data_IF_134003478156
#
_entry.id   IF_134003478156
#
_cell.length_a   1.000
_cell.length_b   1.000
_cell.length_c   1.000
_cell.angle_alpha   90.00
_cell.angle_beta   90.00
_cell.angle_gamma   90.00
#
_symmetry.space_group_name_H-M   'P 1'
#
loop_
_entity.id
_entity.type
_entity.pdbx_description
1 polymer ?
#
# COMPACT_ATOMS: atom_id res chain seq x y z
N UNK A 1 -17.88 11.69 -0.39
CA UNK A 1 -17.60 10.98 1.06
C UNK A 1 -16.65 9.62 0.40
N UNK A 2 -15.51 9.41 0.58
CA UNK A 2 -14.96 8.30 -0.22
C UNK A 2 -13.94 7.53 1.25
N UNK A 3 -14.40 6.55 2.06
CA UNK A 3 -13.37 6.09 3.19
C UNK A 3 -14.20 4.87 3.52
N UNK A 4 -15.30 4.61 3.95
CA UNK A 4 -16.09 3.77 4.97
C UNK A 4 -15.84 2.76 4.73
N UNK A 5 -15.92 2.17 4.05
CA UNK A 5 -16.37 0.17 4.04
C UNK A 5 -14.60 -0.67 4.22
N UNK A 6 -13.61 0.36 3.25
CA UNK A 6 -12.25 -0.20 2.93
C UNK A 6 -11.48 0.17 4.18
N UNK A 7 -12.02 1.39 4.48
CA UNK A 7 -10.82 1.75 5.64
C UNK A 7 -10.96 1.53 6.66
N UNK A 8 -12.61 0.52 6.79
CA UNK A 8 -12.76 -0.34 8.74
C UNK A 8 -12.27 -1.56 8.00
N UNK A 9 -12.24 -1.89 6.67
CA UNK A 9 -11.43 -3.41 6.23
C UNK A 9 -10.00 -3.24 6.18
N UNK A 10 -9.56 -2.59 6.00
CA UNK A 10 -8.06 -1.94 5.96
C UNK A 10 -7.18 -1.91 7.49
N UNK A 11 -8.35 -1.49 8.37
CA UNK A 11 -8.33 -1.39 10.13
C UNK A 11 -7.94 -2.75 10.50
N UNK A 12 -8.62 -3.40 9.68
CA UNK A 12 -8.91 -4.42 10.50
C UNK A 12 -7.72 -5.53 10.28
N UNK A 13 -7.83 -5.75 9.13
CA UNK A 13 -6.40 -6.79 8.74
C UNK A 13 -4.90 -5.86 8.72
N UNK A 14 -5.38 -4.33 9.24
CA UNK A 14 -3.72 -3.95 10.48
C UNK A 14 -3.80 -4.59 11.80
N UNK A 15 -4.73 -4.77 12.16
CA UNK A 15 -5.13 -5.11 13.45
C UNK A 15 -4.40 -6.60 13.27
N UNK A 16 -4.87 -7.80 12.44
CA UNK A 16 -4.61 -8.79 12.43
C UNK A 16 -3.27 -9.10 12.15
N UNK A 17 -2.59 -8.29 11.26
CA UNK A 17 -0.58 -8.12 10.96
C UNK A 17 -0.28 -7.54 12.12
N UNK A 18 -0.63 -6.99 12.80
CA UNK A 18 0.19 -6.69 13.91
C UNK A 18 0.16 -7.59 15.39
N UNK A 19 -0.95 -8.10 15.47
CA UNK A 19 -1.32 -8.76 16.25
C UNK A 19 -0.83 -10.53 16.03
N UNK A 20 -0.22 -10.61 14.67
CA UNK A 20 0.29 -11.56 14.44
C UNK A 20 1.53 -11.97 14.40
N UNK A 21 1.52 -10.67 14.62
CA UNK A 21 3.50 -9.84 14.47
C UNK A 21 3.78 -10.32 16.11
N UNK A 22 3.08 -9.81 16.68
CA UNK A 22 3.31 -9.81 18.43
C UNK A 22 3.02 -11.02 18.83
N UNK A 23 2.33 -11.96 18.45
CA UNK A 23 1.86 -13.53 18.75
C UNK A 23 3.54 -13.87 18.38
N UNK A 24 3.74 -13.96 17.28
CA UNK A 24 4.72 -14.27 16.64
C UNK A 24 5.97 -14.40 17.47
N UNK A 25 6.56 -12.68 17.83
CA UNK A 25 6.88 -13.16 19.09
C UNK A 25 7.57 -13.43 19.88
N UNK A 26 5.91 -13.60 20.69
CA UNK A 26 6.11 -14.48 22.04
C UNK A 26 6.22 -15.58 22.02
N UNK A 27 5.85 -16.27 20.79
CA UNK A 27 6.27 -17.95 20.43
C UNK A 27 7.59 -18.20 20.11
N UNK A 28 8.55 -17.23 19.26
CA UNK A 28 10.08 -16.80 19.41
C UNK A 28 10.72 -17.43 20.76
N UNK A 29 11.64 -18.26 20.82
CA UNK A 29 11.94 -18.35 22.18
C UNK A 29 13.40 -17.09 22.19
N UNK A 30 13.39 -16.42 21.65
CA UNK A 30 14.03 -15.34 21.54
C UNK A 30 13.54 -14.26 22.55
N UNK A 31 14.02 -14.97 23.87
CA UNK A 31 14.15 -13.83 25.16
C UNK A 31 15.17 -12.31 24.86
N UNK A 32 15.13 -11.20 24.87
CA UNK A 32 15.77 -10.16 24.72
C UNK A 32 16.34 -10.61 26.40
N UNK A 33 17.24 -10.99 26.55
CA UNK A 33 17.79 -10.95 27.82
C UNK A 33 17.83 -9.70 28.27
N UNK A 34 16.59 -9.55 29.71
CA UNK A 34 16.54 -8.49 30.31
C UNK A 34 15.12 -7.42 30.40
N UNK A 35 14.27 -8.07 30.37
CA UNK A 35 12.72 -7.06 30.18
C UNK A 35 11.82 -7.50 31.09
N UNK A 36 12.51 -7.94 32.09
CA UNK A 36 11.44 -8.47 33.21
C UNK A 36 11.63 -7.51 34.58
N UNK A 37 12.87 -6.16 34.47
CA UNK A 37 13.30 -5.40 35.43
C UNK A 37 12.58 -4.19 35.06
N UNK A 38 11.84 -2.92 35.65
CA UNK A 38 12.04 -1.46 35.33
C UNK A 38 10.65 -0.96 33.95
N UNK A 39 9.78 -1.58 34.16
CA UNK A 39 8.88 -0.47 33.67
C UNK A 39 8.11 0.49 35.23
N UNK A 40 9.18 1.03 35.95
CA UNK A 40 8.60 1.64 36.67
C UNK A 40 8.86 3.23 36.85
N UNK A 41 8.83 3.63 35.20
CA UNK A 41 9.42 5.28 35.48
C UNK A 41 8.33 6.17 34.52
N UNK A 42 7.47 7.21 35.66
CA UNK A 42 6.94 7.80 35.17
C UNK A 42 7.32 8.88 34.58
N UNK A 43 7.54 9.26 33.06
CA UNK A 43 7.57 10.64 32.45
C UNK A 43 7.10 11.27 32.84
N UNK A 44 6.86 12.05 33.54
CA UNK A 44 6.03 13.44 34.22
C UNK A 44 6.08 14.45 32.91
N UNK A 45 5.19 14.37 32.23
CA UNK A 45 4.84 15.51 31.04
C UNK A 45 4.87 16.30 32.01
N UNK A 46 5.92 17.77 31.49
CA UNK A 46 5.26 18.85 32.58
C UNK A 46 3.99 19.54 31.60
N UNK A 47 2.99 20.02 32.47
CA UNK A 47 1.75 21.02 31.24
C UNK A 47 2.21 22.64 31.02
N UNK A 48 2.16 22.98 29.96
CA UNK A 48 2.66 24.40 30.07
C UNK A 48 1.54 24.96 30.36
N UNK A 49 1.72 25.88 31.17
CA UNK A 49 1.43 27.17 32.06
C UNK A 49 -0.44 27.91 31.07
N UNK A 50 -1.34 27.20 31.77
CA UNK A 50 -2.64 27.80 31.70
C UNK A 50 -2.71 28.46 32.91
N UNK A 51 -3.51 30.12 33.09
CA UNK A 51 -3.81 30.59 34.06
C UNK A 51 -5.28 30.20 34.82
N UNK A 52 -4.81 30.72 35.97
CA UNK A 52 -5.82 30.55 37.15
C UNK A 52 -7.66 30.47 36.88
N UNK A 53 -8.13 29.53 37.27
CA UNK A 53 -9.65 29.96 38.40
C UNK A 53 -9.86 29.02 38.79
N UNK A 54 -10.23 29.15 39.99
CA UNK A 54 -10.85 28.57 41.55
C UNK A 54 -11.23 27.43 41.87
N UNK A 55 -10.49 26.69 42.85
CA UNK A 55 -11.08 26.25 44.00
C UNK A 55 -12.11 24.97 43.75
N UNK A 56 -11.83 23.92 44.75
CA UNK A 56 -12.46 23.35 45.47
C UNK A 56 -11.88 21.92 45.77
N UNK A 57 -11.54 22.32 46.94
CA UNK A 57 -11.03 20.67 48.23
C UNK A 57 -12.19 19.94 48.37
N UNK A 58 -11.88 18.45 48.21
CA UNK A 58 -12.18 17.50 48.94
C UNK A 58 -11.23 16.20 48.34
N UNK A 59 -10.58 15.24 49.42
CA UNK A 59 -10.37 15.03 50.66
C UNK A 59 -9.49 13.74 50.86
N UNK A 60 -8.22 13.67 51.44
CA UNK A 60 -7.37 13.33 51.85
C UNK A 60 -7.79 11.82 52.44
N UNK A 61 -7.88 10.26 52.10
CA UNK A 61 -7.59 9.13 52.62
C UNK A 61 -6.56 8.58 52.54
N UNK A 62 -5.30 8.67 52.95
CA UNK A 62 -4.40 8.02 53.51
C UNK A 62 -5.04 6.32 54.47
N UNK A 63 -4.91 5.31 53.82
CA UNK A 63 -4.70 4.21 54.51
C UNK A 63 -3.61 3.72 54.42
N UNK A 64 -2.69 3.30 55.57
CA UNK A 64 -1.62 2.38 55.83
C UNK A 64 -1.37 0.91 55.39
N UNK A 65 -0.06 0.85 54.74
CA UNK A 65 0.83 -0.57 54.35
C UNK A 65 0.70 -1.03 56.08
N UNK A 66 0.56 -2.23 56.56
CA UNK A 66 1.49 -2.94 57.41
C UNK A 66 1.60 -4.25 56.45
N UNK A 67 3.22 -5.03 57.20
CA UNK A 67 3.55 -5.72 56.56
C UNK A 67 3.31 -7.51 56.73
N UNK A 68 3.71 -8.20 55.29
CA UNK A 68 4.02 -9.70 55.58
C UNK A 68 2.88 -10.46 54.99
N UNK A 69 2.70 -10.75 53.79
CA UNK A 69 1.97 -11.92 53.21
C UNK A 69 2.16 -12.04 51.59
N UNK A 70 2.76 -12.73 51.57
CA UNK A 70 2.91 -13.02 49.68
C UNK A 70 1.89 -14.02 49.78
N UNK A 71 0.80 -13.69 48.54
CA UNK A 71 0.07 -15.08 47.70
C UNK A 71 -0.06 -14.84 46.74
N UNK A 72 0.70 -15.46 45.37
CA UNK A 72 0.10 -16.00 44.20
C UNK A 72 -0.12 -15.23 43.06
N UNK A 73 0.67 -15.53 42.25
CA UNK A 73 0.59 -14.90 40.81
C UNK A 73 -1.08 -15.29 39.98
N UNK A 74 -1.46 -14.19 39.58
CA UNK A 74 -2.56 -14.03 38.66
C UNK A 74 -2.21 -12.87 37.47
N UNK A 75 -1.71 -13.83 36.50
CA UNK A 75 -1.55 -12.82 35.54
C UNK A 75 -3.35 -12.97 34.68
N UNK A 76 -3.50 -11.40 35.20
CA UNK A 76 -5.19 -11.08 34.63
C UNK A 76 -5.23 -10.05 34.63
N UNK A 77 -5.13 -8.98 34.83
CA UNK A 77 -5.99 -7.72 34.41
C UNK A 77 -5.40 -6.54 33.59
N UNK A 78 -4.56 -6.35 32.94
CA UNK A 78 -3.98 -5.45 31.96
C UNK A 78 -4.03 -5.84 30.65
N UNK A 79 -4.91 -7.06 30.20
CA UNK A 79 -5.26 -7.56 28.67
C UNK A 79 -6.71 -7.08 28.81
N UNK A 80 -7.36 -6.15 29.46
CA UNK A 80 -8.93 -6.35 29.40
C UNK A 80 -8.78 -5.29 28.61
N UNK A 81 -8.24 -4.28 28.65
CA UNK A 81 -8.06 -3.01 27.65
C UNK A 81 -7.95 -2.41 26.43
N UNK A 82 -7.57 -4.28 25.50
CA UNK A 82 -7.30 -4.02 24.27
C UNK A 82 -8.18 -4.86 23.69
N UNK A 83 -9.26 -5.49 24.39
CA UNK A 83 -10.42 -6.15 23.66
C UNK A 83 -11.99 -5.91 24.31
N UNK A 84 -12.52 -5.09 23.62
CA UNK A 84 -13.74 -4.77 22.96
C UNK A 84 -14.63 -3.48 22.73
N UNK A 85 -14.18 -3.16 21.76
CA UNK A 85 -15.18 -1.83 20.73
C UNK A 85 -16.16 -2.75 20.15
N UNK A 86 -16.49 -4.15 20.18
CA UNK A 86 -17.58 -4.95 19.22
C UNK A 86 -19.01 -4.03 19.24
N UNK A 87 -19.27 -3.78 20.80
CA UNK A 87 -20.58 -2.66 21.11
C UNK A 87 -21.03 -1.61 20.25
N UNK A 88 -20.24 -0.63 20.33
CA UNK A 88 -19.91 0.48 19.90
C UNK A 88 -20.41 0.72 18.08
N UNK A 89 -20.17 -0.18 17.74
CA UNK A 89 -20.08 -0.53 16.27
C UNK A 89 -21.30 -1.24 15.38
N UNK A 90 -21.97 -1.75 16.26
CA UNK A 90 -23.22 -2.59 15.63
C UNK A 90 -24.42 -1.62 15.06
N UNK A 91 -24.43 -0.37 15.53
CA UNK A 91 -25.76 0.49 15.95
C UNK A 91 -25.79 0.96 14.04
N UNK A 92 -25.02 0.48 13.45
CA UNK A 92 -25.43 1.17 12.00
C UNK A 92 -24.46 0.10 10.94
N UNK A 93 -25.49 -0.62 10.41
CA UNK A 93 -25.52 -0.84 8.97
C UNK A 93 -26.38 -2.29 8.77
N UNK A 94 -27.03 -2.69 7.33
CA UNK A 94 -27.65 -3.89 7.94
C UNK A 94 -26.68 -5.06 7.36
N UNK A 95 -27.48 -6.12 7.85
CA UNK A 95 -26.92 -7.26 7.68
C UNK A 95 -27.47 -8.07 5.86
N UNK A 96 -26.26 -8.58 5.49
CA UNK A 96 -27.03 -9.36 4.16
C UNK A 96 -26.02 -10.02 3.40
N UNK A 97 -25.52 -11.28 3.34
CA UNK A 97 -25.61 -12.15 2.62
C UNK A 97 -24.72 -12.07 1.46
N UNK A 98 -24.02 -13.48 1.12
CA UNK A 98 -23.86 -14.33 -0.08
C UNK A 98 -23.21 -13.76 -1.27
N UNK A 99 -22.09 -14.52 -1.51
CA UNK A 99 -21.67 -14.76 -3.37
C UNK A 99 -22.37 -14.27 -4.05
N UNK A 100 -21.22 -13.24 -4.81
CA UNK A 100 -21.57 -12.60 -5.98
C UNK A 100 -20.24 -12.09 -6.98
N UNK A 101 -19.68 -13.24 -7.82
CA UNK A 101 -18.83 -12.51 -8.30
C UNK A 101 -18.88 -10.84 -9.02
N UNK A 102 -18.56 -10.27 -8.38
CA UNK A 102 -18.88 -8.51 -8.97
C UNK A 102 -17.83 -8.09 -10.04
N UNK A 103 -17.84 -7.83 -11.64
CA UNK A 103 -16.80 -7.24 -11.94
C UNK A 103 -15.67 -6.47 -11.67
N UNK A 104 -14.63 -7.10 -11.54
CA UNK A 104 -13.65 -6.04 -11.07
C UNK A 104 -13.49 -4.47 -11.52
N UNK A 105 -14.30 -3.90 -10.69
CA UNK A 105 -14.85 -2.32 -10.80
C UNK A 105 -13.38 -2.12 -10.77
N UNK A 106 -12.87 -0.89 -11.63
CA UNK A 106 -11.19 -0.66 -11.59
C UNK A 106 -11.42 0.60 -10.79
N UNK A 107 -9.97 1.06 -10.25
CA UNK A 107 -10.22 2.10 -9.27
C UNK A 107 -10.19 3.70 -10.64
N UNK A 108 -11.11 3.55 -11.36
CA UNK A 108 -11.69 5.02 -12.33
C UNK A 108 -12.72 6.01 -10.96
N UNK A 109 -11.94 6.82 -10.37
CA UNK A 109 -13.18 7.65 -9.89
C UNK A 109 -12.85 7.42 -8.22
N UNK A 110 -11.54 8.33 -7.46
CA UNK A 110 -11.34 8.09 -6.27
C UNK A 110 -10.15 9.45 -5.87
N UNK A 111 -9.87 9.47 -4.96
CA UNK A 111 -8.74 10.67 -3.98
C UNK A 111 -7.08 10.72 -4.84
N UNK A 112 -6.84 11.59 -4.97
CA UNK A 112 -5.56 11.88 -5.67
C UNK A 112 -4.48 11.19 -4.48
N UNK A 113 -3.24 10.68 -5.45
CA UNK A 113 -2.20 10.01 -4.72
C UNK A 113 -1.66 10.44 -4.10
N UNK A 114 -1.83 11.89 -3.39
CA UNK A 114 -1.31 12.59 -2.44
C UNK A 114 -2.30 12.18 -1.35
N UNK A 115 -3.86 12.03 -1.19
CA UNK A 115 -4.57 11.52 -0.33
C UNK A 115 -4.11 9.74 0.22
N UNK A 116 -4.18 9.46 -0.47
CA UNK A 116 -3.57 7.60 -0.80
C UNK A 116 -2.25 7.81 0.29
N UNK A 117 -1.56 8.17 -0.37
CA UNK A 117 -0.20 8.02 0.60
C UNK A 117 -0.87 8.61 1.54
N UNK A 118 -1.45 9.74 2.25
CA UNK A 118 -1.66 10.23 3.33
C UNK A 118 -2.20 8.95 4.53
N UNK A 119 -3.41 8.11 3.60
CA UNK A 119 -3.63 6.85 4.58
C UNK A 119 -2.76 6.09 4.64
N UNK A 120 -2.11 5.70 3.76
CA UNK A 120 -0.47 4.37 3.92
C UNK A 120 0.11 5.39 5.03
N UNK A 121 0.55 6.65 5.13
CA UNK A 121 1.39 7.39 6.35
C UNK A 121 0.41 6.92 7.76
N UNK A 122 -0.70 6.51 7.91
CA UNK A 122 -2.20 6.61 8.97
C UNK A 122 -1.58 4.71 9.42
N UNK A 123 -1.51 4.21 8.55
CA UNK A 123 -1.32 2.59 8.26
C UNK A 123 0.33 2.36 8.82
N UNK A 124 1.10 3.00 7.67
CA UNK A 124 2.30 2.85 8.52
C UNK A 124 2.75 3.11 9.96
N UNK A 125 2.25 3.89 10.50
CA UNK A 125 2.09 4.72 11.69
C UNK A 125 1.56 3.67 13.06
N UNK A 126 0.74 2.97 12.88
CA UNK A 126 -0.46 2.13 13.74
C UNK A 126 0.84 0.71 13.68
N UNK A 127 1.15 0.41 12.28
CA UNK A 127 1.97 -1.02 12.03
C UNK A 127 3.29 -0.86 12.43
N UNK A 128 4.22 0.08 12.43
CA UNK A 128 5.56 0.33 12.61
C UNK A 128 5.55 1.13 14.03
N UNK A 129 4.34 1.01 14.87
CA UNK A 129 4.50 1.82 16.46
C UNK A 129 5.50 1.29 17.41
N UNK A 130 5.24 -0.17 16.86
CA UNK A 130 6.34 -1.30 18.02
C UNK A 130 6.96 -2.06 17.38
N UNK A 131 7.82 -1.41 15.75
CA UNK A 131 8.56 -2.43 15.23
C UNK A 131 9.79 -2.55 15.77
N UNK A 132 10.52 -1.82 17.13
CA UNK A 132 11.88 -2.52 17.70
C UNK A 132 11.78 -4.19 18.16
N UNK A 133 10.31 -4.12 18.91
CA UNK A 133 10.28 -5.14 19.74
C UNK A 133 10.12 -6.41 18.54
N UNK A 134 9.66 -6.36 17.62
CA UNK A 134 9.05 -7.72 16.92
C UNK A 134 9.60 -7.86 15.49
N UNK A 135 10.64 -6.10 14.97
CA UNK A 135 11.09 -6.44 13.76
C UNK A 135 12.14 -7.97 13.26
N UNK A 136 13.02 -8.21 14.47
CA UNK A 136 13.59 -9.70 14.43
C UNK A 136 13.19 -10.88 14.14
N UNK A 137 11.86 -10.72 14.81
CA UNK A 137 10.74 -12.04 14.77
C UNK A 137 10.24 -11.52 13.91
N UNK A 138 9.93 -10.63 13.02
CA UNK A 138 8.56 -10.92 11.87
C UNK A 138 9.67 -11.18 10.49
N UNK A 139 11.04 -10.81 10.89
CA UNK A 139 11.93 -11.68 9.82
C UNK A 139 12.02 -13.10 9.79
N UNK A 140 12.04 -13.23 10.64
CA UNK A 140 11.84 -14.81 11.04
C UNK A 140 10.76 -15.91 10.50
N UNK A 141 9.87 -15.03 10.77
CA UNK A 141 8.70 -15.81 10.62
C UNK A 141 7.98 -15.76 9.72
N UNK A 142 8.10 -16.41 8.40
CA UNK A 142 7.69 -16.48 6.80
C UNK A 142 5.90 -15.95 6.96
N UNK A 143 5.08 -16.41 7.61
CA UNK A 143 3.47 -16.25 7.81
C UNK A 143 3.48 -14.78 8.37
N UNK A 144 4.10 -14.21 9.27
CA UNK A 144 3.71 -12.83 9.86
C UNK A 144 3.96 -12.01 8.16
N UNK A 145 5.38 -12.26 7.73
CA UNK A 145 5.90 -11.38 6.65
C UNK A 145 4.91 -11.35 5.40
N UNK A 146 4.46 -12.89 5.45
CA UNK A 146 3.78 -12.98 4.28
C UNK A 146 2.22 -11.88 4.13
N UNK A 147 1.62 -12.17 5.42
CA UNK A 147 0.48 -11.16 5.85
C UNK A 147 0.63 -10.00 6.28
N UNK A 148 2.09 -9.18 6.71
CA UNK A 148 2.45 -7.92 6.15
C UNK A 148 2.29 -7.85 4.34
N UNK A 149 3.42 -8.21 3.80
CA UNK A 149 3.46 -8.19 2.41
C UNK A 149 1.90 -8.35 1.89
N UNK A 150 1.35 -8.90 2.35
CA UNK A 150 -0.03 -8.56 1.62
C UNK A 150 -1.27 -7.83 2.23
N UNK A 151 -1.24 -7.07 3.34
CA UNK A 151 -1.54 -5.62 3.61
C UNK A 151 -0.99 -4.67 2.68
N UNK A 152 0.60 -4.73 3.10
CA UNK A 152 1.20 -3.18 1.81
C UNK A 152 0.48 -3.42 0.35
N UNK A 153 0.76 -4.58 0.02
CA UNK A 153 0.31 -4.65 -1.59
C UNK A 153 -1.39 -4.22 -1.68
N UNK A 154 -1.66 -4.11 -0.93
CA UNK A 154 -3.72 -3.73 -0.85
C UNK A 154 -3.31 -1.97 -0.72
N UNK A 155 -2.66 -1.72 -0.01
CA UNK A 155 -2.29 -0.05 0.11
C UNK A 155 -1.50 0.26 -1.16
N UNK A 156 -0.32 0.00 -1.25
CA UNK A 156 0.35 0.17 -2.59
C UNK A 156 -0.26 0.24 -4.00
N UNK A 157 -1.01 -0.98 -4.02
CA UNK A 157 -2.06 -1.33 -5.78
C UNK A 157 -2.80 0.03 -5.51
N UNK A 158 -3.52 1.04 -4.71
CA UNK A 158 -3.92 1.54 -4.53
C UNK A 158 -3.61 2.91 -5.03
N UNK A 159 -2.51 3.57 -4.24
CA UNK A 159 -1.52 4.27 -4.77
C UNK A 159 -1.44 4.52 -6.47
N UNK A 160 -0.80 3.20 -6.77
CA UNK A 160 -0.18 2.85 -7.99
C UNK A 160 -1.82 2.66 -9.14
N UNK A 161 -2.82 2.72 -8.63
CA UNK A 161 -4.02 2.67 -9.17
C UNK A 161 -3.76 1.17 -10.08
N UNK A 162 -3.67 0.27 -9.67
CA UNK A 162 -3.28 -0.88 -10.21
C UNK A 162 -3.96 -1.98 -10.18
N UNK A 163 -4.40 -3.30 -10.72
CA UNK A 163 -5.97 -3.95 -10.93
C UNK A 163 -5.07 -4.63 -9.68
N UNK A 164 -5.89 -5.62 -8.33
CA UNK A 164 -5.65 -6.73 -7.69
C UNK A 164 -4.73 -7.43 -7.66
N UNK A 165 -4.47 -7.96 -9.25
CA UNK A 165 -3.69 -9.31 -9.89
C UNK A 165 -2.33 -8.54 -9.61
N UNK A 166 -2.12 -7.05 -9.46
CA UNK A 166 -0.87 -6.97 -9.65
C UNK A 166 0.56 -7.01 -8.18
N UNK A 167 1.51 -7.71 -8.93
CA UNK A 167 2.26 -7.77 -7.99
C UNK A 167 2.88 -7.49 -6.63
N UNK A 168 3.04 -7.57 -5.50
CA UNK A 168 3.80 -6.47 -4.85
C UNK A 168 4.82 -5.78 -4.89
N UNK A 169 6.44 -6.66 -5.34
CA UNK A 169 7.17 -5.98 -6.14
C UNK A 169 6.41 -4.80 -7.26
N UNK A 170 6.05 -5.06 -8.04
CA UNK A 170 5.14 -4.14 -8.85
C UNK A 170 4.05 -3.07 -8.33
N UNK A 171 3.94 -3.53 -7.25
CA UNK A 171 2.83 -2.35 -6.41
C UNK A 171 3.66 -1.30 -6.00
N UNK A 172 4.50 -1.92 -5.30
CA UNK A 172 5.09 -1.27 -4.17
C UNK A 172 6.07 0.22 -4.85
N UNK A 173 7.10 -0.94 -5.72
CA UNK A 173 7.93 0.13 -6.63
C UNK A 173 6.99 1.22 -7.37
N UNK A 174 5.68 0.84 -7.84
CA UNK A 174 4.82 2.08 -8.20
C UNK A 174 4.85 2.97 -7.59
N UNK A 175 4.17 2.75 -6.10
CA UNK A 175 3.69 3.53 -5.17
C UNK A 175 5.03 4.16 -4.21
N UNK A 176 6.27 3.88 -4.71
CA UNK A 176 7.19 4.38 -3.84
C UNK A 176 7.78 4.12 -2.15
N UNK A 177 6.66 2.80 -2.19
CA UNK A 177 6.60 2.27 -0.97
C UNK A 177 7.32 1.01 -0.19
N UNK A 178 8.64 1.45 0.49
CA UNK A 178 9.51 0.58 1.02
C UNK A 178 8.71 -0.42 1.69
N UNK A 179 9.63 -1.66 1.26
CA UNK A 179 9.03 -2.84 2.08
C UNK A 179 8.84 -2.57 3.56
N UNK A 180 7.48 -3.28 4.51
CA UNK A 180 7.27 -2.89 5.91
C UNK A 180 8.44 -3.58 6.25
N UNK A 181 8.78 -4.47 6.58
CA UNK A 181 10.07 -5.19 6.83
C UNK A 181 11.32 -4.44 7.21
N UNK A 182 11.79 -4.23 5.54
CA UNK A 182 13.21 -3.08 5.98
C UNK A 182 13.29 -1.99 6.64
N UNK A 183 11.64 -1.11 7.00
CA UNK A 183 11.21 -0.21 7.52
C UNK A 183 11.19 -0.21 8.86
N UNK A 184 10.87 -1.64 9.21
CA UNK A 184 10.65 -2.12 10.55
C UNK A 184 12.33 -2.25 11.35
N UNK A 185 12.76 -2.63 10.90
CA UNK A 185 14.22 -3.11 10.65
C UNK A 185 15.12 -1.80 11.45
N UNK A 186 14.82 -0.55 9.95
CA UNK A 186 15.47 0.39 10.41
C UNK A 186 15.49 1.35 11.49
N UNK A 187 13.87 0.87 12.07
CA UNK A 187 13.41 1.24 13.54
C UNK A 187 14.08 0.72 14.71
N UNK A 188 14.27 -0.45 14.52
CA UNK A 188 14.70 -1.57 15.25
C UNK A 188 16.04 -1.22 15.92
N UNK A 189 17.27 -0.51 14.41
CA UNK A 189 18.51 -0.19 14.50
C UNK A 189 18.83 1.47 14.67
N UNK A 190 17.66 2.49 15.17
CA UNK A 190 17.53 3.43 15.39
C UNK A 190 17.25 3.48 17.06
N UNK A 191 16.11 2.40 17.50
CA UNK A 191 16.12 2.46 18.93
C UNK A 191 17.06 1.87 19.39
N UNK A 192 18.09 0.97 18.87
CA UNK A 192 18.85 0.12 19.09
C UNK A 192 20.17 1.52 19.98
N UNK A 193 20.02 2.04 19.04
CA UNK A 193 21.87 3.01 18.90
C UNK A 193 21.15 3.76 19.97
N UNK A 194 19.68 4.16 20.51
CA UNK A 194 19.46 5.37 20.94
C UNK A 194 19.78 4.91 22.47
N UNK A 195 19.09 3.58 22.90
CA UNK A 195 19.55 2.64 24.06
C UNK A 195 21.02 2.16 24.53
N UNK A 196 21.83 2.30 23.74
CA UNK A 196 23.18 2.13 23.57
C UNK A 196 23.76 3.35 24.52
N UNK A 197 24.68 2.59 25.49
CA UNK A 197 25.78 3.49 25.95
C UNK A 197 26.33 4.66 25.15
N UNK A 198 26.08 5.97 25.36
CA UNK A 198 27.06 7.18 24.54
C UNK A 198 28.24 7.18 24.67
N UNK A 199 28.70 6.78 23.33
CA UNK A 199 30.46 7.33 23.67
C UNK A 199 30.61 8.40 24.59
N UNK A 200 31.31 8.48 25.60
CA UNK A 200 32.12 9.58 25.86
C UNK A 200 32.72 10.48 25.25
N UNK A 201 33.25 10.38 23.81
CA UNK A 201 34.52 10.89 23.17
C UNK A 201 33.97 11.06 21.83
N UNK A 202 33.36 12.05 21.38
CA UNK A 202 34.12 12.63 19.91
C UNK A 202 33.73 14.48 19.41
N UNK A 203 34.44 15.03 19.29
CA UNK A 203 34.37 16.23 18.61
C UNK A 203 34.47 15.90 17.18
N UNK A 204 33.57 15.40 16.46
CA UNK A 204 32.70 15.25 15.43
C UNK A 204 31.13 14.76 15.27
N UNK A 205 30.60 15.70 14.83
CA UNK A 205 29.26 15.54 14.36
C UNK A 205 28.40 14.11 14.20
N UNK A 206 28.40 13.38 14.64
CA UNK A 206 28.10 12.07 15.05
C UNK A 206 26.44 12.04 13.55
N UNK A 207 27.30 10.78 12.78
CA UNK A 207 26.39 10.78 11.60
C UNK A 207 24.94 10.34 11.93
N UNK A 208 23.87 11.01 11.32
CA UNK A 208 22.31 11.27 11.51
C UNK A 208 22.02 9.39 11.42
N UNK A 209 22.07 8.88 12.53
CA UNK A 209 21.63 6.96 12.24
C UNK A 209 20.12 7.06 11.56
N UNK A 210 19.69 7.86 11.76
CA UNK A 210 17.83 7.89 10.84
C UNK A 210 18.36 8.04 9.41
N UNK A 211 19.12 9.21 8.97
CA UNK A 211 19.38 9.14 7.66
C UNK A 211 19.98 7.55 6.50
N UNK A 212 21.24 7.28 7.95
CA UNK A 212 22.26 6.14 7.43
C UNK A 212 21.04 4.94 7.03
N UNK A 213 20.01 4.71 8.16
CA UNK A 213 19.02 2.94 8.22
C UNK A 213 18.15 3.61 6.95
N UNK A 214 17.93 4.71 7.17
CA UNK A 214 16.75 4.98 6.04
C UNK A 214 17.60 5.02 4.20
N UNK A 215 18.84 5.00 4.31
CA UNK A 215 19.69 4.74 3.14
C UNK A 215 19.52 3.58 2.80
N UNK A 216 20.53 2.73 4.07
CA UNK A 216 20.77 1.19 3.69
C UNK A 216 19.25 0.78 3.50
N UNK A 217 17.77 1.27 4.35
CA UNK A 217 16.69 0.63 3.39
C UNK A 217 16.16 0.80 2.25
N UNK A 218 16.82 2.14 1.57
CA UNK A 218 16.52 1.78 0.18
C UNK A 218 17.56 1.42 -0.68
N UNK A 219 18.78 1.29 -0.61
CA UNK A 219 19.57 0.37 -1.27
C UNK A 219 19.45 -1.61 -1.08
N UNK A 220 18.83 -1.61 -0.01
CA UNK A 220 18.63 -3.54 0.52
C UNK A 220 17.06 -3.19 -0.29
N UNK A 221 16.38 -2.41 -0.47
CA UNK A 221 15.27 -2.51 -1.55
C UNK A 221 15.25 -2.80 -2.55
N UNK A 222 16.48 -1.91 -3.34
CA UNK A 222 16.83 -2.22 -4.62
C UNK A 222 17.61 -3.73 -5.08
N UNK A 223 18.38 -3.94 -4.15
CA UNK A 223 18.93 -4.89 -4.37
C UNK A 223 17.76 -5.88 -4.37
N UNK A 224 16.95 -6.33 -3.39
CA UNK A 224 15.59 -7.08 -3.24
C UNK A 224 14.99 -7.16 -4.83
N UNK A 225 14.74 -5.63 -5.52
CA UNK A 225 13.89 -5.65 -6.92
C UNK A 225 14.52 -6.64 -7.82
N UNK A 226 16.26 -6.18 -7.80
CA UNK A 226 16.87 -6.59 -8.70
C UNK A 226 16.49 -8.16 -8.44
N UNK A 227 17.10 -8.66 -7.48
CA UNK A 227 16.85 -10.51 -7.40
C UNK A 227 15.68 -10.99 -7.60
N UNK A 228 14.65 -10.54 -7.30
CA UNK A 228 13.11 -10.80 -7.50
C UNK A 228 12.63 -10.75 -9.12
N UNK A 229 13.37 -9.64 -9.76
CA UNK A 229 13.29 -8.95 -11.09
C UNK A 229 13.81 -10.51 -11.90
N UNK A 230 15.06 -10.91 -11.48
CA UNK A 230 16.55 -12.06 -12.14
C UNK A 230 14.76 -13.03 -11.88
N UNK A 231 14.51 -13.54 -10.91
CA UNK A 231 13.75 -14.60 -10.39
C UNK A 231 12.27 -14.95 -11.29
N UNK A 232 11.27 -14.01 -11.24
CA UNK A 232 10.65 -13.65 -11.86
C UNK A 232 10.50 -12.26 -12.35
N UNK A 233 10.10 -12.24 -13.71
CA UNK A 233 10.23 -10.44 -14.43
C UNK A 233 8.79 -10.08 -14.04
N UNK A 234 9.23 -8.77 -14.05
CA UNK A 234 8.20 -7.94 -13.67
C UNK A 234 8.19 -6.27 -14.34
N UNK A 235 7.26 -6.14 -15.19
CA UNK A 235 7.22 -5.21 -16.25
C UNK A 235 6.99 -4.16 -15.76
N UNK A 236 6.87 -3.67 -14.59
CA UNK A 236 6.66 -2.61 -13.75
C UNK A 236 8.39 -2.60 -12.93
N UNK A 237 8.85 -3.33 -12.56
CA UNK A 237 10.09 -3.72 -11.76
C UNK A 237 11.05 -2.60 -13.32
N UNK A 238 11.12 -3.49 -14.13
CA UNK A 238 12.18 -3.15 -15.23
C UNK A 238 12.10 -1.71 -15.27
N UNK A 239 11.20 -1.19 -15.91
CA UNK A 239 10.45 -0.17 -15.99
C UNK A 239 11.47 0.85 -15.04
N UNK A 240 11.24 0.52 -13.86
CA UNK A 240 11.50 1.95 -13.01
C UNK A 240 13.12 1.60 -12.69
N UNK A 241 13.61 0.44 -12.31
CA UNK A 241 15.39 0.10 -11.97
C UNK A 241 15.78 0.75 -12.61
N UNK A 242 16.25 1.11 -13.89
CA UNK A 242 17.12 2.14 -14.44
C UNK A 242 17.29 3.20 -13.90
N UNK A 243 15.91 3.97 -13.67
CA UNK A 243 15.63 5.27 -13.31
C UNK A 243 15.32 5.47 -11.66
N UNK A 244 15.64 4.35 -10.71
CA UNK A 244 15.86 4.27 -9.64
C UNK A 244 15.49 5.11 -8.90
N UNK A 245 17.14 5.91 -9.04
CA UNK A 245 17.23 7.22 -7.69
C UNK A 245 16.41 8.41 -8.25
N UNK A 246 16.13 8.69 -9.16
CA UNK A 246 15.28 9.66 -9.68
C UNK A 246 14.06 9.62 -9.66
N UNK A 247 13.52 8.28 -9.85
CA UNK A 247 11.75 7.84 -9.30
C UNK A 247 11.86 7.50 -7.59
N UNK A 248 12.86 7.16 -7.06
CA UNK A 248 12.93 7.41 -5.64
C UNK A 248 13.35 9.19 -4.93
N UNK A 249 13.43 9.74 -5.37
CA UNK A 249 13.59 11.14 -4.90
C UNK A 249 12.57 12.00 -4.88
N UNK A 250 11.39 11.38 -6.36
CA UNK A 250 10.70 12.26 -6.45
C UNK A 250 9.14 11.83 -5.98
N UNK A 251 9.02 10.63 -5.62
CA UNK A 251 8.08 9.81 -4.88
C UNK A 251 7.54 9.44 -6.04
N UNK A 252 8.17 9.01 -6.97
CA UNK A 252 7.29 8.58 -8.16
C UNK A 252 6.52 9.48 -9.20
N UNK A 253 6.06 8.80 -10.15
CA UNK A 253 5.35 9.50 -10.78
C UNK A 253 3.83 9.88 -10.55
N UNK A 254 2.77 10.90 -10.81
CA UNK A 254 1.23 10.91 -10.45
C UNK A 254 0.31 10.00 -11.43
N UNK A 255 0.63 8.59 -11.26
CA UNK A 255 0.18 7.61 -12.62
C UNK A 255 -1.35 8.20 -12.20
N UNK A 256 -2.22 7.44 -13.44
CA UNK A 256 -3.32 7.55 -13.98
C UNK A 256 -3.43 5.51 -13.64
N UNK A 257 -4.77 5.30 -13.99
CA UNK A 257 -4.97 3.83 -13.99
C UNK A 257 -4.87 3.29 -15.29
N UNK A 258 -5.09 4.26 -16.16
CA UNK A 258 -4.44 3.19 -17.45
C UNK A 258 -2.64 3.60 -17.71
N UNK A 259 -2.14 4.55 -17.33
CA UNK A 259 -0.44 4.11 -17.13
C UNK A 259 -0.17 2.85 -16.48
N UNK A 260 -0.93 2.72 -15.56
CA UNK A 260 -0.12 2.11 -14.43
C UNK A 260 -0.52 0.45 -15.11
N UNK A 261 -1.51 0.27 -16.23
CA UNK A 261 -1.94 -0.83 -16.21
C UNK A 261 -1.26 -0.85 -17.78
N UNK A 262 -0.57 0.02 -18.45
CA UNK A 262 0.63 -0.03 -19.39
C UNK A 262 2.15 -0.70 -18.68
N UNK A 263 2.33 -0.15 -18.01
CA UNK A 263 3.74 -0.08 -16.97
C UNK A 263 3.60 -1.80 -16.65
N UNK A 264 2.30 -1.79 -16.06
CA UNK A 264 2.18 -3.15 -15.45
C UNK A 264 2.14 -4.57 -16.49
N UNK A 265 1.58 -4.02 -17.88
CA UNK A 265 0.89 -5.33 -18.81
C UNK A 265 -0.40 -5.85 -18.12
N UNK A 266 -0.96 -4.84 -17.45
CA UNK A 266 -2.21 -5.16 -16.71
C UNK A 266 -3.71 -5.08 -17.83
N UNK A 267 -5.05 -4.88 -17.66
CA UNK A 267 -6.20 -4.53 -18.51
C UNK A 267 -6.79 -5.06 -19.87
N UNK A 268 -6.46 -4.45 -20.55
CA UNK A 268 -7.57 -5.00 -22.10
C UNK A 268 -6.29 -5.60 -23.14
N UNK A 269 -5.47 -5.81 -22.66
CA UNK A 269 -4.26 -6.69 -23.47
C UNK A 269 -4.41 -8.19 -23.34
N UNK A 270 -4.73 -8.98 -24.47
CA UNK A 270 -4.76 -10.05 -24.96
C UNK A 270 -4.18 -11.35 -23.73
N UNK A 271 -2.57 -10.78 -23.95
CA UNK A 271 -1.78 -11.81 -22.85
C UNK A 271 -2.62 -11.37 -21.84
N UNK A 272 -2.81 -10.66 -20.70
CA UNK A 272 -3.76 -10.48 -19.75
C UNK A 272 -5.20 -10.76 -19.50
N UNK A 273 -5.62 -11.10 -20.91
CA UNK A 273 -7.44 -11.60 -20.53
C UNK A 273 -6.94 -12.64 -20.27
N UNK A 274 -6.23 -13.67 -21.32
CA UNK A 274 -6.24 -14.62 -21.44
C UNK A 274 -5.51 -15.64 -20.37
N UNK A 275 -4.71 -14.69 -19.33
CA UNK A 275 -3.90 -15.00 -18.15
C UNK A 275 -5.45 -15.52 -17.00
N UNK A 276 -6.24 -14.24 -17.31
CA UNK A 276 -7.50 -14.05 -16.47
C UNK A 276 -8.49 -15.49 -16.53
N UNK A 277 -8.10 -15.68 -17.85
CA UNK A 277 -9.48 -16.73 -18.52
C UNK A 277 -10.78 -15.86 -18.79
N UNK A 278 -10.04 -14.78 -19.03
CA UNK A 278 -11.53 -14.13 -20.12
C UNK A 278 -11.17 -14.42 -21.08
N UNK A 279 -10.38 -14.38 -21.83
CA UNK A 279 -10.37 -14.65 -23.43
C UNK A 279 -9.52 -16.17 -23.58
N UNK A 280 -10.36 -16.66 -24.70
CA UNK A 280 -8.96 -18.00 -25.41
C UNK A 280 -8.00 -17.43 -25.80
N UNK A 281 -7.91 -16.85 -26.29
CA UNK A 281 -6.28 -16.68 -27.15
C UNK A 281 -5.85 -14.90 -26.48
N UNK A 282 -4.36 -14.36 -27.31
CA UNK A 282 -3.72 -13.36 -26.45
C UNK A 282 -3.63 -12.62 -27.93
N UNK A 283 -4.59 -13.03 -28.75
CA UNK A 283 -4.28 -12.10 -30.14
C UNK A 283 -4.81 -10.75 -30.08
N UNK A 284 -4.33 -9.92 -31.05
CA UNK A 284 -4.83 -8.06 -30.63
C UNK A 284 -5.77 -8.45 -31.55
N UNK A 285 -7.19 -7.53 -31.22
CA UNK A 285 -8.11 -7.44 -31.40
C UNK A 285 -8.68 -6.00 -32.61
N UNK A 286 -7.37 -5.92 -32.62
CA UNK A 286 -6.94 -4.07 -33.40
C UNK A 286 -5.97 -4.52 -34.21
N UNK A 287 -5.52 -5.82 -34.94
CA UNK A 287 -4.38 -5.76 -35.47
C UNK A 287 -3.93 -7.69 -35.68
N UNK A 288 -3.20 -8.10 -36.52
CA UNK A 288 -3.18 -9.50 -36.97
C UNK A 288 -1.87 -10.13 -35.65
N UNK A 289 -1.68 -9.70 -34.94
CA UNK A 289 -0.67 -10.07 -33.97
C UNK A 289 -0.90 -11.00 -33.39
N UNK A 290 -0.53 -12.23 -32.53
CA UNK A 290 -0.70 -13.24 -32.36
C UNK A 290 -0.69 -12.79 -30.78
N UNK A 291 0.05 -12.17 -30.28
CA UNK A 291 0.52 -11.56 -28.51
C UNK A 291 0.17 -10.09 -28.52
N UNK A 292 -0.74 -9.65 -28.03
CA UNK A 292 -0.89 -8.01 -27.72
C UNK A 292 -0.85 -8.30 -26.35
N UNK A 293 0.36 -7.23 -26.33
CA UNK A 293 1.33 -7.48 -25.08
C UNK A 293 0.96 -5.74 -25.05
N UNK A 294 1.32 -5.50 -23.89
CA UNK A 294 1.19 -3.77 -23.49
C UNK A 294 2.54 -3.20 -24.31
N UNK A 295 3.58 -3.72 -24.38
CA UNK A 295 5.06 -3.46 -25.48
C UNK A 295 4.08 -3.46 -26.84
N UNK A 296 3.72 -4.60 -27.37
CA UNK A 296 2.74 -4.46 -28.72
C UNK A 296 2.22 -2.98 -29.35
N UNK A 297 1.26 -2.83 -28.08
CA UNK A 297 0.41 -1.41 -28.04
C UNK A 297 1.28 -0.56 -28.20
N UNK A 298 2.01 -0.09 -26.99
CA UNK A 298 3.26 0.76 -27.60
C UNK A 298 4.29 0.90 -28.63
N UNK A 299 4.43 0.06 -28.85
CA UNK A 299 5.68 0.22 -29.86
C UNK A 299 5.29 0.09 -31.40
N UNK A 300 4.41 -0.96 -31.57
CA UNK A 300 4.06 -1.95 -32.86
C UNK A 300 2.72 -1.58 -33.50
N UNK A 301 1.73 -1.71 -32.98
CA UNK A 301 0.14 -1.93 -32.78
C UNK A 301 0.14 -0.86 -34.14
N UNK A 302 -0.32 -1.44 -35.32
CA UNK A 302 -0.99 -0.16 -36.33
C UNK A 302 -1.89 0.58 -36.63
N UNK A 303 -2.91 0.26 -35.34
CA UNK A 303 -4.24 0.98 -35.26
C UNK A 303 -3.74 2.14 -34.25
N UNK A 304 -2.99 2.10 -33.35
CA UNK A 304 -2.15 3.21 -32.66
C UNK A 304 -0.92 3.88 -33.09
N UNK A 305 -0.87 3.81 -34.50
CA UNK A 305 0.16 4.37 -35.41
C UNK A 305 0.36 6.04 -34.87
N UNK A 306 -0.78 6.77 -35.34
CA UNK A 306 -0.77 8.05 -35.21
C UNK A 306 -0.71 8.46 -33.94
N UNK A 307 -1.72 8.13 -32.65
CA UNK A 307 -1.12 8.51 -31.40
C UNK A 307 0.59 8.21 -30.96
N UNK A 308 0.81 7.17 -31.28
CA UNK A 308 2.06 7.12 -30.66
C UNK A 308 3.47 7.74 -31.55
N UNK A 309 3.11 8.24 -33.19
CA UNK A 309 3.81 9.69 -33.40
C UNK A 309 4.28 10.51 -32.95
N UNK A 310 2.15 10.93 -32.64
CA UNK A 310 2.58 12.47 -31.36
C UNK A 310 3.61 11.66 -30.06
N UNK A 311 3.08 10.85 -30.01
CA UNK A 311 4.24 10.49 -28.60
C UNK A 311 5.73 10.19 -28.77
N UNK A 312 6.07 10.12 -30.17
CA UNK A 312 7.79 9.93 -30.12
C UNK A 312 8.24 11.33 -30.68
N UNK A 313 7.06 12.11 -31.36
CA UNK A 313 8.13 14.05 -31.46
C UNK A 313 8.12 14.59 -29.89
N UNK A 314 7.48 13.64 -28.79
CA UNK A 314 6.93 14.51 -27.33
C UNK A 314 8.80 14.09 -26.71
N UNK A 315 8.63 12.46 -26.87
CA UNK A 315 9.35 11.56 -26.16
C UNK A 315 10.75 11.15 -26.07
N UNK A 316 10.97 10.98 -27.57
CA UNK A 316 12.31 10.54 -28.48
C UNK A 316 11.55 8.72 -28.87
N UNK A 317 11.81 8.42 -29.82
CA UNK A 317 11.94 7.26 -30.69
C UNK A 317 11.56 5.76 -30.00
N UNK A 318 12.50 6.21 -28.91
CA UNK A 318 12.14 5.00 -28.05
C UNK A 318 10.96 4.63 -26.68
N UNK A 319 10.12 3.98 -26.80
CA UNK A 319 8.92 3.34 -26.04
C UNK A 319 9.20 2.29 -25.48
N UNK A 320 10.15 2.00 -24.98
CA UNK A 320 10.93 0.80 -24.24
C UNK A 320 10.11 1.48 -22.62
N UNK A 321 10.11 0.38 -21.63
CA UNK A 321 9.49 0.85 -20.70
C UNK A 321 9.99 1.78 -19.55
N UNK A 322 11.20 1.45 -19.63
CA UNK A 322 12.31 2.40 -19.36
C UNK A 322 12.49 4.00 -19.53
N UNK A 323 12.63 3.64 -20.96
CA UNK A 323 12.45 4.90 -21.74
C UNK A 323 11.30 6.13 -21.35
N UNK A 324 10.72 5.48 -21.61
CA UNK A 324 8.80 5.51 -20.86
C UNK A 324 9.09 6.60 -19.53
N UNK A 325 9.72 5.79 -18.45
CA UNK A 325 9.57 6.27 -16.86
C UNK A 325 10.80 7.50 -16.89
N UNK A 326 11.99 7.12 -17.73
CA UNK A 326 12.81 8.48 -17.73
C UNK A 326 11.96 9.51 -18.39
N UNK A 327 11.09 9.72 -19.69
CA UNK A 327 10.38 10.66 -19.65
C UNK A 327 9.29 10.75 -18.94
N UNK A 328 8.68 10.33 -18.23
CA UNK A 328 8.10 10.50 -17.35
C UNK A 328 8.81 11.84 -16.38
N UNK A 329 9.79 11.74 -16.15
CA UNK A 329 10.72 12.06 -14.83
C UNK A 329 11.32 13.55 -15.02
N UNK A 330 11.68 13.62 -16.77
CA UNK A 330 12.17 14.71 -17.13
C UNK A 330 11.14 16.21 -16.92
N UNK A 331 10.27 15.87 -17.45
CA UNK A 331 9.76 17.53 -17.56
C UNK A 331 7.76 17.08 -17.33
N UNK A 332 7.12 18.49 -16.91
CA UNK A 332 5.88 18.19 -16.90
C UNK A 332 4.97 18.44 -18.40
N UNK A 333 5.72 18.43 -19.75
CA UNK A 333 5.60 18.24 -21.03
C UNK A 333 5.13 16.70 -21.88
N UNK A 334 6.51 16.03 -21.02
CA UNK A 334 6.50 14.86 -21.35
C UNK A 334 5.95 13.62 -20.42
N UNK A 335 5.69 13.90 -19.46
CA UNK A 335 4.41 13.29 -18.49
C UNK A 335 3.03 13.53 -19.02
N UNK A 336 2.77 14.68 -19.66
CA UNK A 336 1.23 15.02 -19.72
C UNK A 336 1.23 14.35 -21.03
N UNK A 337 2.00 14.67 -22.74
CA UNK A 337 2.05 13.31 -23.64
C UNK A 337 2.15 12.19 -23.41
N UNK A 338 2.28 11.14 -22.29
CA UNK A 338 2.44 10.08 -22.25
C UNK A 338 1.51 9.63 -21.37
N UNK A 339 1.02 10.74 -20.44
CA UNK A 339 -0.45 10.67 -20.24
C UNK A 339 -1.74 11.06 -21.06
N UNK A 340 -1.57 11.96 -22.06
CA UNK A 340 -2.55 11.51 -23.34
C UNK A 340 -2.35 10.55 -23.80
N UNK A 341 -1.82 9.97 -24.30
CA UNK A 341 -1.72 9.20 -25.06
C UNK A 341 -2.46 7.40 -24.38
N UNK A 342 -1.51 6.85 -23.20
CA UNK A 342 -1.89 6.09 -22.12
C UNK A 342 -3.47 6.85 -22.06
N UNK A 343 -4.15 7.34 -22.14
CA UNK A 343 -5.40 7.43 -22.01
C UNK A 343 -6.34 7.59 -23.18
N UNK A 344 -6.16 7.76 -24.29
CA UNK A 344 -6.36 8.01 -25.62
C UNK A 344 -6.68 5.95 -25.88
N UNK A 345 -5.15 6.05 -26.03
CA UNK A 345 -4.98 4.42 -26.69
C UNK A 345 -5.64 3.18 -25.52
N UNK A 346 -5.46 3.52 -24.31
CA UNK A 346 -6.38 2.47 -23.64
C UNK A 346 -7.91 2.51 -23.13
N UNK A 347 -8.00 3.70 -23.33
CA UNK A 347 -9.45 3.93 -23.43
C UNK A 347 -10.45 3.56 -24.43
N UNK A 348 -9.57 3.77 -25.81
CA UNK A 348 -10.10 3.05 -27.12
C UNK A 348 -10.31 1.65 -26.93
N UNK A 349 -8.97 1.10 -26.61
CA UNK A 349 -8.97 -0.61 -26.03
C UNK A 349 -10.18 -0.53 -25.75
N UNK A 350 -10.53 -0.11 -23.90
CA UNK A 350 -11.45 -0.72 -23.30
C UNK A 350 -12.77 -0.58 -23.79
N UNK A 351 -12.92 0.15 -24.39
CA UNK A 351 -14.56 0.56 -25.15
C UNK A 351 -14.64 -0.28 -26.10
N UNK A 352 -13.75 -1.09 -27.05
CA UNK A 352 -13.92 -1.84 -27.60
C UNK A 352 -14.04 -3.48 -27.26
N UNK A 353 -13.42 -3.40 -26.15
CA UNK A 353 -13.69 -4.83 -25.04
C UNK A 353 -15.11 -5.35 -25.02
N UNK A 354 -15.57 -3.97 -24.10
CA UNK A 354 -16.66 -3.53 -23.83
C UNK A 354 -17.62 -3.92 -24.48
N UNK A 355 -17.73 -3.19 -26.47
CA UNK A 355 -18.78 -3.70 -27.31
C UNK A 355 -18.35 -4.83 -27.60
N UNK A 356 -17.16 -5.59 -27.59
CA UNK A 356 -17.51 -7.31 -27.56
C UNK A 356 -17.82 -8.06 -26.93
N UNK A 357 -17.89 -7.60 -25.13
CA UNK A 357 -18.38 -8.31 -24.11
C UNK A 357 -20.37 -8.28 -24.50
N UNK A 358 -20.70 -6.78 -24.83
CA UNK A 358 -21.64 -7.32 -25.06
C UNK A 358 -22.59 -7.67 -26.75
N UNK A 359 -22.22 -7.80 -27.26
CA UNK A 359 -22.39 -8.36 -28.59
C UNK A 359 -22.04 -10.17 -28.00
N UNK A 360 -21.50 -10.34 -26.87
CA UNK A 360 -20.91 -11.93 -26.49
C UNK A 360 -22.45 -12.26 -25.58
N UNK A 361 -23.05 -11.23 -24.99
CA UNK A 361 -23.82 -11.55 -24.53
C UNK A 361 -24.86 -10.48 -23.97
N UNK A 362 -25.87 -10.43 -24.76
CA UNK A 362 -26.57 -9.26 -24.74
C UNK A 362 -27.54 -9.50 -23.49
N UNK A 363 -28.05 -10.61 -22.99
CA UNK A 363 -28.75 -10.83 -21.89
C UNK A 363 -28.21 -10.05 -20.39
N UNK A 364 -26.38 -9.93 -19.98
CA UNK A 364 -26.03 -9.40 -19.18
C UNK A 364 -26.55 -7.73 -18.90
N UNK A 365 -27.01 -7.56 -20.08
CA UNK A 365 -27.35 -5.49 -20.02
C UNK A 365 -28.77 -5.45 -19.70
N UNK A 366 -29.81 -6.17 -19.70
CA UNK A 366 -31.11 -6.43 -19.38
C UNK A 366 -31.26 -6.11 -17.80
N UNK A 367 -30.58 -6.41 -17.01
CA UNK A 367 -30.23 -6.37 -15.32
C UNK A 367 -30.36 -4.99 -15.05
N UNK A 368 -30.33 -3.54 -15.83
CA UNK A 368 -30.10 -2.37 -14.87
C UNK A 368 -31.61 -1.93 -14.69
N UNK A 369 -32.16 -1.79 -13.78
CA UNK A 369 -33.35 -1.19 -13.56
C UNK A 369 -33.36 -0.02 -13.92
N UNK A 370 -34.21 0.79 -15.54
CA UNK A 370 -34.73 1.98 -15.64
C UNK A 370 -35.25 2.38 -14.76
N UNK A 371 -35.28 3.18 -13.64
CA UNK A 371 -35.81 3.62 -12.88
C UNK A 371 -36.17 5.37 -13.57
N UNK A 372 -36.96 5.46 -14.27
CA UNK A 372 -37.78 6.31 -15.01
C UNK A 372 -39.22 5.65 -15.18
N UNK A 373 -40.34 5.81 -13.94
CA UNK A 373 -41.04 7.16 -14.18
C UNK A 373 -41.65 6.73 -13.14
N UNK A 374 -41.74 7.98 -11.92
CA UNK A 374 -43.09 8.09 -10.82
C UNK A 374 -44.25 8.53 -11.72
N UNK A 375 -45.35 7.68 -11.42
CA UNK A 375 -46.96 8.70 -12.24
C UNK A 375 -47.19 9.81 -11.18
N UNK A 376 -47.77 10.94 -12.43
CA UNK A 376 -48.24 12.08 -11.84
C UNK A 376 -49.20 11.83 -10.59
N UNK A 377 -49.54 12.34 -9.52
CA UNK A 377 -50.71 12.10 -8.38
C UNK A 377 -51.79 12.93 -9.53
N UNK A 378 -53.14 12.01 -8.81
CA UNK A 378 -54.23 12.95 -9.53
C UNK A 378 -54.43 14.18 -8.64
N UNK A 379 -55.58 14.93 -9.28
CA UNK A 379 -55.52 16.17 -8.53
C UNK A 379 -55.86 16.14 -7.09
#
# INVERSE_FOLDING_TARGET
MAGGRWWHDTANRTEDAVACAVRGARHSKARPDGVAGQIRGTVVLRPATKRNTSSRTVGEHRRRRGPGETPDEVPGSHDRQWMDLRPALRATGPEGDGRSQRPVRPPIGGAGSRIRRLYEGVVWSRVLYRAPVWARSLTASRHSLTLLRRLQRTTAIRIARGYRTTSYASATVLAVSPPFELQALALERVYEHQRGPTPSTASQPAPNIREEAKKETWERWCSQLIQEDAVRPHRAVRAVLPNWEAWRDRGGAPLTFRMTQVLTGHGVFGEYLLRIRREATSVCHHCEEEEDMAQHTLEFCPAWAEPRRVLRLEIGESLAPEAVVAAMLRGRQEFAAIRTYCEQVMLAKERAERNRERARDPSRTSQRPRNTTAPPRPP
#
